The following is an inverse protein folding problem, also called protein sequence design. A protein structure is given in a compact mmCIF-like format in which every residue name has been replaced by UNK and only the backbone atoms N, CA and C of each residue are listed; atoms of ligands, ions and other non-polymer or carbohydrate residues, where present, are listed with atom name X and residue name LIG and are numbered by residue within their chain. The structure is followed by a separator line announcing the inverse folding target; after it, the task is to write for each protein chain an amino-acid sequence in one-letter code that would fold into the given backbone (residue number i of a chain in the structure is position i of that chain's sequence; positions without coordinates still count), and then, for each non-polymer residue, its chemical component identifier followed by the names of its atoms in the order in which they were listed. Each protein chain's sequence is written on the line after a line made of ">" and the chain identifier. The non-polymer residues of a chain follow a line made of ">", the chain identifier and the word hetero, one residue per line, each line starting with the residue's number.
data_IF_622386132790
#
_entry.id   IF_622386132790
#
_cell.length_a   1.000
_cell.length_b   1.000
_cell.length_c   1.000
_cell.angle_alpha   90.00
_cell.angle_beta   90.00
_cell.angle_gamma   90.00
#
_symmetry.space_group_name_H-M   'P 1'
#
loop_
_entity.id
_entity.type
_entity.pdbx_description
1 polymer ?
#
# COMPACT_ATOMS: atom_id res chain seq x y z
N UNK A 1 9.15 -36.74 2.51
CA UNK A 1 9.22 -36.09 3.84
C UNK A 1 8.36 -34.79 3.69
N UNK A 2 7.02 -34.85 4.04
CA UNK A 2 6.16 -33.94 4.16
C UNK A 2 6.64 -32.51 4.53
N UNK A 3 6.57 -31.04 3.16
CA UNK A 3 7.11 -30.07 3.86
C UNK A 3 6.23 -29.77 4.82
N UNK A 4 6.48 -28.75 6.23
CA UNK A 4 5.85 -28.27 7.03
C UNK A 4 4.15 -27.08 6.44
N UNK A 5 3.63 -27.38 6.95
CA UNK A 5 2.19 -26.21 5.85
C UNK A 5 3.04 -24.84 5.92
N UNK A 6 3.55 -24.28 6.89
CA UNK A 6 4.10 -22.73 6.95
C UNK A 6 5.33 -22.87 5.78
N UNK A 7 6.36 -23.53 5.33
CA UNK A 7 6.73 -23.49 5.00
C UNK A 7 6.45 -23.42 2.76
N UNK A 8 5.49 -24.63 3.19
CA UNK A 8 4.86 -24.83 2.10
C UNK A 8 3.86 -23.56 1.28
N UNK A 9 3.39 -23.04 2.14
CA UNK A 9 2.90 -21.86 1.84
C UNK A 9 3.60 -20.23 1.30
N UNK A 10 4.95 -20.51 2.19
CA UNK A 10 5.75 -19.76 1.85
C UNK A 10 6.66 -19.97 0.28
N UNK A 11 6.62 -21.46 -0.16
CA UNK A 11 7.42 -21.47 -1.64
C UNK A 11 6.03 -21.41 -2.60
N UNK A 12 5.19 -21.43 -2.26
CA UNK A 12 3.76 -20.93 -3.11
C UNK A 12 4.06 -19.98 -3.65
N UNK A 13 4.03 -19.13 -2.65
CA UNK A 13 4.24 -17.66 -3.15
C UNK A 13 5.28 -17.41 -3.87
N UNK A 14 6.80 -18.00 -3.68
CA UNK A 14 7.53 -17.70 -4.14
C UNK A 14 7.82 -18.22 -5.78
N UNK A 15 7.03 -19.74 -6.30
CA UNK A 15 6.34 -20.10 -6.98
C UNK A 15 5.96 -19.30 -7.95
N UNK A 16 4.92 -18.52 -7.46
CA UNK A 16 4.09 -17.81 -8.23
C UNK A 16 4.49 -16.46 -8.51
N UNK A 17 5.66 -16.22 -7.60
CA UNK A 17 6.25 -14.68 -8.10
C UNK A 17 7.40 -15.07 -9.15
N UNK A 18 7.79 -16.03 -9.47
CA UNK A 18 8.52 -16.32 -10.65
C UNK A 18 7.99 -16.99 -11.80
N UNK A 19 6.90 -17.69 -11.59
CA UNK A 19 5.77 -18.02 -12.84
C UNK A 19 4.59 -17.10 -13.05
N UNK A 20 4.29 -16.72 -12.46
CA UNK A 20 3.06 -15.51 -12.12
C UNK A 20 1.64 -16.10 -12.28
N UNK A 21 1.42 -17.51 -12.61
CA UNK A 21 -0.14 -18.29 -12.13
C UNK A 21 0.60 -19.86 -11.73
N UNK A 22 -0.49 -20.51 -11.14
CA UNK A 22 -0.25 -21.94 -11.09
C UNK A 22 -1.18 -22.60 -11.06
N UNK A 23 -1.57 -23.65 -11.51
CA UNK A 23 -2.66 -24.63 -11.57
C UNK A 23 -2.31 -25.28 -10.20
N UNK A 24 -3.49 -25.79 -10.06
CA UNK A 24 -3.56 -26.95 -8.64
C UNK A 24 -3.13 -27.88 -9.04
N UNK A 25 -3.30 -28.55 -10.23
CA UNK A 25 -2.23 -29.84 -10.39
C UNK A 25 -0.77 -29.70 -10.09
N UNK A 26 0.10 -28.25 -11.37
CA UNK A 26 1.61 -27.96 -10.95
C UNK A 26 1.88 -27.90 -9.61
N UNK A 27 0.81 -27.41 -8.51
CA UNK A 27 1.23 -27.33 -7.21
C UNK A 27 1.11 -28.42 -6.59
N UNK A 28 0.26 -29.80 -6.65
CA UNK A 28 -0.04 -30.80 -6.07
C UNK A 28 1.48 -31.42 -6.76
N UNK A 29 1.97 -31.27 -7.70
CA UNK A 29 3.13 -32.41 -8.35
C UNK A 29 4.41 -31.74 -7.90
N UNK A 30 4.36 -30.40 -7.83
CA UNK A 30 5.85 -29.70 -6.96
C UNK A 30 5.73 -29.71 -5.56
N UNK A 31 4.64 -29.96 -4.87
CA UNK A 31 4.42 -30.19 -3.25
C UNK A 31 4.72 -31.42 -3.06
N UNK A 32 4.04 -32.61 -4.09
CA UNK A 32 3.81 -34.30 -3.74
C UNK A 32 3.16 -34.33 -2.15
N UNK A 33 1.57 -33.46 -2.50
CA UNK A 33 0.98 -33.35 -1.36
C UNK A 33 -0.41 -33.79 -1.82
N UNK A 34 -1.69 -33.73 -1.58
CA UNK A 34 -3.10 -34.31 -1.88
C UNK A 34 -3.68 -32.99 -2.53
N UNK A 35 -4.65 -32.48 -3.43
CA UNK A 35 -5.42 -31.78 -3.92
C UNK A 35 -6.01 -30.99 -2.64
N UNK A 36 -6.07 -32.12 -1.99
CA UNK A 36 -7.31 -31.13 -0.48
C UNK A 36 -6.62 -30.53 0.15
N UNK A 37 -4.47 -30.50 0.21
CA UNK A 37 -3.77 -30.32 0.69
C UNK A 37 -3.72 -28.48 0.49
N UNK A 38 -3.60 -28.92 -0.61
CA UNK A 38 -3.27 -27.31 -1.92
C UNK A 38 -4.37 -26.70 -1.51
N UNK A 39 -5.90 -27.34 -1.84
CA UNK A 39 -6.59 -26.44 -1.56
C UNK A 39 -6.81 -25.59 -0.08
N UNK A 40 -6.49 -26.31 0.77
CA UNK A 40 -6.75 -25.71 2.03
C UNK A 40 -5.83 -24.46 2.13
N UNK A 41 -4.29 -24.98 1.90
CA UNK A 41 -3.29 -23.90 1.89
C UNK A 41 -3.37 -22.73 1.16
N UNK A 42 -4.50 -22.54 -0.37
CA UNK A 42 -4.77 -21.67 -1.00
C UNK A 42 -5.68 -21.16 -0.73
N UNK A 43 -6.74 -21.60 -0.09
CA UNK A 43 -7.83 -21.08 0.60
C UNK A 43 -7.05 -20.30 1.75
N UNK A 44 -6.35 -20.54 2.59
CA UNK A 44 -5.61 -19.86 3.60
C UNK A 44 -4.60 -18.52 3.19
N UNK A 45 -4.14 -18.74 2.04
CA UNK A 45 -3.40 -17.25 1.68
C UNK A 45 -4.26 -16.93 0.68
N UNK A 46 -5.52 -17.02 0.25
CA UNK A 46 -6.69 -16.12 -0.24
C UNK A 46 -7.09 -15.07 0.73
N UNK A 47 -7.19 -16.08 2.05
CA UNK A 47 -7.96 -14.97 3.22
C UNK A 47 -7.13 -14.18 3.50
N UNK A 48 -5.94 -14.15 3.28
CA UNK A 48 -4.56 -14.00 3.83
C UNK A 48 -4.34 -12.90 2.60
N UNK A 49 -5.01 -12.47 1.74
CA UNK A 49 -5.29 -11.69 0.98
C UNK A 49 -3.39 -11.54 -0.14
N UNK A 50 -3.18 -13.05 -0.02
CA UNK A 50 -2.26 -12.98 -1.05
C UNK A 50 -2.27 -13.75 -2.56
N UNK A 51 -3.51 -14.39 -2.54
CA UNK A 51 -3.98 -15.24 -3.81
C UNK A 51 -5.00 -14.76 -4.32
N UNK A 52 -5.22 -14.79 -5.60
CA UNK A 52 -6.84 -14.77 -6.04
C UNK A 52 -6.81 -15.63 -7.22
N UNK A 53 -7.78 -16.24 -7.07
CA UNK A 53 -8.48 -17.41 -8.26
C UNK A 53 -8.21 -16.74 -9.58
N UNK A 54 -7.99 -17.66 -10.92
CA UNK A 54 -7.86 -17.37 -11.92
C UNK A 54 -8.38 -18.54 -12.58
N UNK A 55 -8.59 -18.12 -14.08
CA UNK A 55 -9.69 -19.60 -14.74
C UNK A 55 -8.15 -20.26 -15.13
N UNK A 56 -8.30 -21.50 -14.30
CA UNK A 56 -7.38 -22.61 -14.72
C UNK A 56 -6.54 -22.88 -13.07
N UNK A 57 -6.57 -21.87 -12.18
CA UNK A 57 -5.24 -22.03 -10.82
C UNK A 57 -5.48 -20.42 -10.21
N UNK A 58 -4.14 -20.15 -9.68
CA UNK A 58 -3.70 -18.80 -8.64
C UNK A 58 -3.05 -18.37 -9.56
N UNK A 59 -3.10 -17.34 -9.10
CA UNK A 59 -2.04 -15.80 -9.31
C UNK A 59 -1.78 -15.21 -8.22
N UNK A 60 -1.00 -14.52 -7.62
CA UNK A 60 -0.57 -13.44 -6.97
C UNK A 60 -1.98 -12.54 -6.47
N UNK A 61 -2.09 -12.04 -5.73
CA UNK A 61 -3.25 -11.33 -5.67
C UNK A 61 -2.94 -9.92 -6.21
N UNK A 62 -2.89 -9.28 -7.12
CA UNK A 62 -2.43 -8.03 -7.53
C UNK A 62 -2.72 -6.94 -6.71
N UNK A 63 -1.67 -6.32 -5.52
CA UNK A 63 -2.49 -5.28 -4.57
C UNK A 63 -2.55 -4.29 -5.57
N UNK A 64 -2.39 -4.13 -7.00
CA UNK A 64 -2.83 -3.54 -7.94
C UNK A 64 -4.09 -2.98 -8.56
N UNK A 65 -5.21 -3.92 -8.06
CA UNK A 65 -6.20 -3.57 -8.75
C UNK A 65 -7.00 -4.72 -7.79
N UNK A 66 -7.99 -4.05 -6.61
CA UNK A 66 -8.82 -3.85 -6.00
C UNK A 66 -9.08 -2.93 -5.27
N UNK A 67 -9.32 -2.21 -4.78
CA UNK A 67 -9.42 -1.11 -4.05
C UNK A 67 -11.16 -1.29 -3.41
N UNK A 68 -11.05 -2.35 -3.15
CA UNK A 68 -12.00 -2.31 -1.80
C UNK A 68 -12.49 -0.86 -1.27
N UNK A 69 -14.18 -0.51 -2.23
CA UNK A 69 -14.64 0.74 -1.58
C UNK A 69 -13.85 1.04 -0.41
N UNK A 70 -13.54 2.08 -0.08
CA UNK A 70 -13.02 2.70 1.55
C UNK A 70 -11.59 2.38 1.96
N UNK A 71 -11.09 1.28 1.54
CA UNK A 71 -10.04 0.58 1.65
C UNK A 71 -8.18 1.45 0.89
N UNK A 72 -7.46 1.36 1.82
CA UNK A 72 -6.09 1.81 1.41
C UNK A 72 -5.45 0.45 0.15
N UNK A 73 -5.02 1.31 -1.09
CA UNK A 73 -4.91 0.46 -2.49
C UNK A 73 -3.16 0.14 -1.80
N UNK A 74 -2.70 0.50 -1.00
CA UNK A 74 -1.51 0.29 -0.29
C UNK A 74 -1.20 -0.74 1.01
N UNK A 75 -2.05 -0.48 2.16
CA UNK A 75 -1.66 -1.98 3.04
C UNK A 75 -3.05 -2.27 3.88
N UNK A 76 -3.98 -1.66 2.89
CA UNK A 76 -5.79 -2.39 3.17
C UNK A 76 -6.25 -2.01 4.34
N UNK A 77 -5.68 -0.55 4.72
CA UNK A 77 -6.05 0.06 6.33
C UNK A 77 -7.34 0.89 5.69
N UNK A 78 -8.50 0.98 6.41
CA UNK A 78 -9.86 2.08 6.07
C UNK A 78 -9.15 3.24 5.73
N UNK A 79 -9.75 3.95 4.80
CA UNK A 79 -9.52 5.28 4.45
C UNK A 79 -10.21 5.90 5.16
N UNK A 80 -9.59 7.04 5.53
CA UNK A 80 -9.93 8.21 6.55
C UNK A 80 -10.11 9.63 5.69
N UNK A 81 -11.40 10.32 5.95
CA UNK A 81 -11.39 11.61 4.78
C UNK A 81 -10.21 12.21 5.67
N UNK A 82 -9.84 12.41 6.90
CA UNK A 82 -9.00 13.59 7.61
C UNK A 82 -7.75 13.26 6.59
N UNK A 83 -6.93 12.10 6.32
CA UNK A 83 -5.59 11.68 6.04
C UNK A 83 -5.80 11.04 4.54
N UNK A 84 -7.08 10.81 3.80
CA UNK A 84 -7.07 10.51 2.34
C UNK A 84 -6.06 10.91 1.45
N UNK A 85 -5.15 10.00 0.88
CA UNK A 85 -4.43 10.94 -0.36
C UNK A 85 -5.07 10.36 -1.64
N UNK A 86 -5.19 10.57 -2.78
CA UNK A 86 -5.82 10.26 -3.84
C UNK A 86 -4.34 10.10 -5.00
N UNK A 87 -4.64 9.46 -5.94
CA UNK A 87 -3.71 8.84 -6.98
C UNK A 87 -4.47 8.82 -8.55
N UNK A 88 -4.90 9.92 -9.07
CA UNK A 88 -5.35 9.91 -10.15
C UNK A 88 -4.44 9.21 -11.32
N UNK A 89 -4.98 8.46 -12.29
CA UNK A 89 -3.90 7.95 -13.28
C UNK A 89 -4.68 8.52 -14.62
N UNK A 90 -4.05 8.80 -15.97
CA UNK A 90 -4.10 9.25 -17.23
C UNK A 90 -5.65 8.80 -17.99
N UNK A 91 -5.41 7.50 -17.18
CA UNK A 91 -6.68 6.69 -18.06
C UNK A 91 -8.21 6.77 -17.43
N UNK A 92 -8.29 7.43 -15.98
CA UNK A 92 -8.80 7.35 -15.56
C UNK A 92 -9.31 6.87 -14.29
N UNK A 93 -8.26 6.12 -13.76
CA UNK A 93 -8.50 5.41 -12.74
C UNK A 93 -8.11 5.79 -11.61
N UNK A 94 -8.39 5.72 -10.16
CA UNK A 94 -8.04 6.12 -9.35
C UNK A 94 -7.38 5.50 -8.41
N UNK A 95 -6.64 5.82 -7.24
CA UNK A 95 -5.88 4.51 -6.44
C UNK A 95 -6.04 6.03 -5.08
N UNK A 96 -6.43 4.87 -3.81
CA UNK A 96 -6.40 6.01 -2.81
C UNK A 96 -5.88 5.01 -2.16
N UNK A 97 -5.78 6.07 -0.77
CA UNK A 97 -4.69 5.74 0.29
C UNK A 97 -4.90 6.29 1.46
N UNK A 98 -5.23 5.68 2.53
CA UNK A 98 -5.00 5.58 4.16
C UNK A 98 -4.27 7.19 4.84
N UNK A 99 -2.98 7.39 4.16
CA UNK A 99 -2.41 8.93 4.12
C UNK A 99 -1.57 8.93 3.26
N UNK A 100 -0.76 10.05 3.41
CA UNK A 100 0.42 10.34 3.07
C UNK A 100 1.33 9.79 2.54
N UNK A 101 2.10 9.08 3.82
CA UNK A 101 3.13 8.11 3.33
C UNK A 101 2.47 6.47 2.56
N UNK A 102 1.43 6.39 2.98
CA UNK A 102 0.82 4.95 1.51
C UNK A 102 0.64 5.89 0.20
N UNK A 103 -0.26 7.06 0.02
CA UNK A 103 -0.29 7.28 -0.81
C UNK A 103 1.04 7.99 -1.72
N UNK A 104 2.25 8.53 -1.41
CA UNK A 104 3.38 8.93 -2.02
C UNK A 104 4.03 7.58 -2.23
N UNK A 105 4.35 6.37 -1.08
CA UNK A 105 4.40 5.37 -2.08
C UNK A 105 3.45 4.51 -2.81
N UNK A 106 2.40 4.69 -3.42
CA UNK A 106 1.83 4.53 -4.72
C UNK A 106 2.13 5.15 -5.43
N UNK A 107 2.14 6.66 -5.36
CA UNK A 107 2.68 7.55 -6.45
C UNK A 107 3.75 7.04 -7.15
N UNK A 108 5.11 6.74 -6.07
CA UNK A 108 6.20 6.63 -6.47
C UNK A 108 6.34 5.03 -7.21
N UNK A 109 5.94 4.48 -7.15
CA UNK A 109 5.55 2.78 -8.24
C UNK A 109 4.32 2.92 -9.21
N UNK A 110 3.60 4.10 -9.39
CA UNK A 110 2.88 3.89 -10.09
C UNK A 110 3.10 4.74 -11.59
N UNK A 111 2.80 4.30 -12.65
CA UNK A 111 3.27 5.63 -14.16
C UNK A 111 1.93 5.67 -14.34
N UNK A 112 2.07 7.09 -15.60
CA UNK A 112 0.74 8.02 -16.09
C UNK A 112 0.33 8.31 -14.93
N UNK A 113 0.58 9.14 -13.57
CA UNK A 113 -0.03 9.59 -12.72
C UNK A 113 -0.19 11.15 -13.09
N UNK A 114 -1.24 11.53 -13.66
CA UNK A 114 -1.43 13.19 -14.31
C UNK A 114 -2.10 14.03 -12.83
N UNK A 115 -2.69 13.52 -11.71
CA UNK A 115 -2.27 14.08 -10.75
C UNK A 115 -2.80 13.64 -9.17
N UNK A 116 -2.21 13.89 -7.81
CA UNK A 116 -2.37 13.50 -6.67
C UNK A 116 -2.90 14.48 -5.79
N UNK A 117 -3.63 14.43 -5.18
CA UNK A 117 -4.78 15.03 -4.05
C UNK A 117 -4.49 14.63 -2.67
N UNK A 118 -3.88 15.29 -1.67
CA UNK A 118 -3.75 14.89 -0.45
C UNK A 118 -4.78 15.94 0.27
N UNK A 119 -5.06 15.29 1.90
CA UNK A 119 -6.16 16.11 2.42
C UNK A 119 -4.91 17.05 3.40
N UNK A 120 -5.93 18.28 3.47
CA UNK A 120 -4.95 19.15 4.77
C UNK A 120 -5.85 18.84 5.90
N UNK A 121 -4.49 18.77 6.73
CA UNK A 121 -4.93 17.68 7.93
C UNK A 121 -6.18 18.57 9.07
N UNK A 122 -5.82 20.02 8.85
CA UNK A 122 -6.51 21.19 9.65
C UNK A 122 -7.91 21.24 9.52
N UNK A 123 -8.16 21.20 7.98
CA UNK A 123 -9.34 21.94 7.32
C UNK A 123 -10.70 21.01 6.48
N UNK A 124 -9.42 19.61 6.40
CA UNK A 124 -10.21 18.28 5.94
C UNK A 124 -10.58 18.05 4.43
N UNK A 125 -9.85 19.72 3.50
CA UNK A 125 -10.30 19.94 2.39
C UNK A 125 -9.28 19.13 1.23
N UNK A 126 -9.45 18.84 -0.23
CA UNK A 126 -8.24 18.49 -0.56
C UNK A 126 -7.49 19.29 -1.60
N UNK A 127 -6.04 19.23 -1.51
CA UNK A 127 -5.57 19.71 -1.55
C UNK A 127 -4.17 19.14 -2.69
N UNK A 128 -3.65 19.89 -3.70
CA UNK A 128 -2.44 19.18 -4.48
C UNK A 128 -1.20 18.62 -3.53
N UNK A 129 -1.16 17.64 -4.16
CA UNK A 129 0.03 16.72 -2.99
C UNK A 129 1.08 17.35 -3.73
N UNK A 130 1.45 17.70 -4.89
CA UNK A 130 2.79 18.41 -5.04
C UNK A 130 3.03 20.28 -4.53
N UNK A 131 1.88 21.11 -4.14
CA UNK A 131 1.51 22.20 -3.87
C UNK A 131 1.52 21.91 -2.00
N UNK A 132 1.44 20.77 -1.40
CA UNK A 132 0.92 20.67 0.11
C UNK A 132 2.48 20.77 1.18
N UNK A 133 2.45 21.17 2.46
CA UNK A 133 3.59 21.12 2.92
C UNK A 133 3.46 19.77 3.78
N UNK A 134 4.41 18.86 4.02
CA UNK A 134 4.08 18.09 4.52
C UNK A 134 5.30 18.26 6.14
N UNK A 135 4.86 17.41 6.98
CA UNK A 135 5.37 17.72 8.45
C UNK A 135 5.76 16.02 8.44
N UNK A 136 7.21 15.69 8.56
CA UNK A 136 7.67 14.59 8.78
C UNK A 136 8.59 14.30 10.22
N UNK A 137 8.19 13.34 11.20
CA UNK A 137 8.89 12.98 12.58
C UNK A 137 8.08 13.74 13.57
N UNK A 138 7.04 14.20 13.45
CA UNK A 138 6.15 15.01 14.31
C UNK A 138 5.75 13.52 15.59
N UNK A 139 5.95 13.97 17.17
CA UNK A 139 4.86 13.22 17.68
C UNK A 139 3.63 12.99 17.59
N UNK A 140 3.16 12.95 16.46
CA UNK A 140 1.79 12.27 16.13
C UNK A 140 2.22 10.93 15.38
N UNK A 141 1.21 10.05 16.01
CA UNK A 141 1.28 8.61 15.21
C UNK A 141 -0.13 8.56 14.89
N UNK A 142 -0.84 9.15 13.26
CA UNK A 142 -2.17 9.30 13.31
C UNK A 142 -2.24 7.79 11.92
N UNK A 143 -1.67 7.08 11.41
CA UNK A 143 -2.04 6.38 10.31
C UNK A 143 -0.60 5.17 10.51
N UNK A 144 0.55 5.26 9.16
CA UNK A 144 1.21 4.74 9.29
C UNK A 144 2.58 5.52 9.48
N UNK A 145 3.39 4.32 9.79
CA UNK A 145 4.72 4.88 10.60
C UNK A 145 5.73 4.67 9.53
N UNK A 146 6.51 5.58 9.25
CA UNK A 146 6.74 7.00 9.59
C UNK A 146 5.17 7.84 9.23
N UNK A 147 4.82 8.82 10.18
CA UNK A 147 3.51 9.43 10.63
C UNK A 147 3.80 10.72 9.91
N UNK A 148 3.03 11.29 8.29
CA UNK A 148 3.19 12.18 7.24
C UNK A 148 1.71 13.21 7.66
N UNK A 149 1.81 14.05 7.61
CA UNK A 149 1.16 15.09 7.67
C UNK A 149 0.66 16.00 6.48
N UNK A 150 -0.08 16.51 6.13
CA UNK A 150 -0.17 17.61 4.65
C UNK A 150 -1.11 18.95 5.57
N UNK A 151 -0.27 19.82 4.93
CA UNK A 151 -1.24 21.31 5.12
C UNK A 151 -0.94 22.06 3.93
N UNK A 152 -2.39 22.79 3.46
CA UNK A 152 -2.43 23.82 2.30
C UNK A 152 -1.61 24.94 2.80
N UNK A 153 -1.20 25.39 3.94
CA UNK A 153 -0.55 26.56 4.20
C UNK A 153 1.26 26.01 5.08
N UNK A 154 1.71 26.59 4.61
CA UNK A 154 3.33 26.42 5.31
C UNK A 154 2.94 27.02 6.84
N UNK A 155 2.35 28.82 6.30
CA UNK A 155 2.12 29.11 8.19
C UNK A 155 1.87 28.47 9.39
N UNK A 156 0.41 27.76 8.42
CA UNK A 156 -0.05 26.63 9.80
C UNK A 156 0.62 25.16 9.88
N UNK A 157 1.32 24.93 9.38
CA UNK A 157 2.46 23.65 9.00
C UNK A 157 3.21 23.94 9.89
N UNK A 158 4.05 25.62 10.34
CA UNK A 158 4.79 25.44 10.97
C UNK A 158 4.26 26.17 12.89
N UNK A 159 3.05 26.31 12.62
CA UNK A 159 2.33 26.78 14.41
C UNK A 159 1.99 25.17 14.34
N UNK A 160 1.80 23.96 13.85
CA UNK A 160 1.17 23.06 13.98
C UNK A 160 2.81 22.24 14.16
N UNK A 161 3.88 22.33 13.56
CA UNK A 161 5.48 22.44 14.08
C UNK A 161 6.16 22.46 15.31
N UNK A 162 5.56 23.56 16.10
CA UNK A 162 5.90 24.30 17.12
C UNK A 162 4.96 23.44 18.09
N UNK A 163 3.90 22.68 18.15
CA UNK A 163 3.07 22.18 19.32
C UNK A 163 3.64 20.56 19.48
N UNK A 164 3.80 19.73 17.85
CA UNK A 164 4.02 18.61 17.46
C UNK A 164 5.40 18.27 17.17
N UNK A 165 6.38 19.07 17.03
CA UNK A 165 8.13 18.83 16.66
C UNK A 165 7.73 17.93 15.13
N UNK A 166 9.16 17.58 14.92
CA UNK A 166 9.06 17.61 13.30
C UNK A 166 9.57 18.32 12.34
N UNK A 167 10.03 18.21 11.16
CA UNK A 167 10.44 19.30 10.05
C UNK A 167 9.19 19.23 9.09
N UNK A 168 9.10 20.40 8.29
CA UNK A 168 8.50 20.27 7.50
C UNK A 168 8.95 20.57 5.70
N UNK A 169 8.33 20.48 5.42
CA UNK A 169 9.32 19.32 4.08
C UNK A 169 8.14 19.72 2.49
N UNK A 170 8.72 19.73 1.75
CA UNK A 170 7.68 19.65 0.68
C UNK A 170 8.03 18.14 -0.07
N UNK A 171 6.99 17.75 -1.49
CA UNK A 171 6.79 16.56 -1.97
C UNK A 171 8.09 15.68 -2.22
N UNK A 172 9.22 16.58 -2.76
CA UNK A 172 10.29 15.73 -3.10
C UNK A 172 11.42 15.75 -1.62
N UNK A 173 11.31 15.97 -1.30
CA UNK A 173 12.05 15.76 0.26
C UNK A 173 11.38 15.02 1.07
N UNK A 174 9.71 14.81 0.84
CA UNK A 174 9.03 14.15 1.65
C UNK A 174 9.16 12.42 0.97
N UNK A 175 9.45 12.38 -0.44
CA UNK A 175 9.84 10.85 -0.78
C UNK A 175 10.91 10.53 -0.69
N UNK A 176 12.13 11.37 -0.62
CA UNK A 176 13.53 11.24 -0.42
C UNK A 176 13.73 10.24 1.27
N UNK A 177 12.73 11.49 2.32
CA UNK A 177 12.97 11.00 3.61
C UNK A 177 12.08 9.44 3.49
N UNK A 178 11.07 8.89 3.10
CA UNK A 178 10.31 7.70 2.48
C UNK A 178 11.52 6.71 2.24
N UNK A 179 12.52 7.04 1.18
CA UNK A 179 13.01 6.47 0.34
C UNK A 179 14.70 5.64 1.58
N UNK A 180 14.68 6.70 2.57
CA UNK A 180 15.53 6.50 3.27
C UNK A 180 15.45 5.84 4.24
N UNK A 181 14.23 6.00 4.70
CA UNK A 181 13.69 5.45 5.83
C UNK A 181 13.30 3.41 5.33
N UNK A 182 13.36 3.31 3.97
CA UNK A 182 13.10 1.80 3.82
C UNK A 182 14.30 1.26 3.38
N UNK A 183 15.37 1.75 3.54
CA UNK A 183 16.81 1.24 2.86
C UNK A 183 17.58 1.31 4.04
N UNK A 184 17.41 1.83 5.71
CA UNK A 184 18.05 1.54 6.32
C UNK A 184 17.17 0.72 7.02
#
# INVERSE_FOLDING_TARGET
>A
MTVPSIDREKKILELLQQQGSASIQELVDAFGVSNMTIHRDLNKLMEAGHLQKKHGGVTLANKSAISVEGQCAMCGKPNSERTIFIVNLENGEQKRACCVHCGLMIQSQTKNVWQSLTTDYLHGHKISANQAFYLLGSDLSICCVPSILSFGSQKEAEKFRKGFGGRIANIDETLNYLYTMMHA
#
